data_IF_294416881559
#
_entry.id   IF_294416881559
#
_cell.length_a   1.000
_cell.length_b   1.000
_cell.length_c   1.000
_cell.angle_alpha   90.00
_cell.angle_beta   90.00
_cell.angle_gamma   90.00
#
_symmetry.space_group_name_H-M   'P 1'
#
loop_
_entity.id
_entity.type
_entity.pdbx_description
1 polymer ?
#
# COMPACT_ATOMS: atom_id res chain seq x y z
N UNK A 1 17.06 -27.88 11.01
CA UNK A 1 15.99 -26.70 11.21
C UNK A 1 14.91 -27.95 12.05
N UNK A 2 13.96 -27.23 12.90
CA UNK A 2 13.41 -28.51 13.77
C UNK A 2 12.05 -27.99 13.37
N UNK A 3 11.31 -29.24 13.52
CA UNK A 3 9.56 -28.78 12.90
C UNK A 3 8.97 -27.59 13.89
N UNK A 4 9.46 -27.52 15.39
CA UNK A 4 8.90 -26.81 16.06
C UNK A 4 9.43 -25.14 15.72
N UNK A 5 10.21 -24.83 15.13
CA UNK A 5 10.80 -23.88 14.58
C UNK A 5 10.44 -22.85 13.28
N UNK A 6 9.78 -23.63 12.53
CA UNK A 6 8.71 -23.62 11.26
C UNK A 6 7.54 -23.89 11.78
N UNK A 7 7.16 -24.01 12.66
CA UNK A 7 5.62 -23.62 13.27
C UNK A 7 5.34 -22.24 13.87
N UNK A 8 6.35 -22.36 14.72
CA UNK A 8 6.78 -20.34 15.19
C UNK A 8 6.97 -19.00 14.03
N UNK A 9 7.67 -19.69 13.08
CA UNK A 9 7.96 -18.96 12.52
C UNK A 9 6.48 -18.79 11.39
N UNK A 10 6.14 -19.43 10.95
CA UNK A 10 4.79 -19.26 10.44
C UNK A 10 3.85 -19.15 11.38
N UNK A 11 3.35 -18.99 12.51
CA UNK A 11 2.60 -18.09 13.65
C UNK A 11 2.82 -17.12 13.71
N UNK A 12 3.91 -16.30 13.69
CA UNK A 12 4.65 -14.73 13.46
C UNK A 12 4.43 -14.17 12.14
N UNK A 13 4.53 -15.18 11.04
CA UNK A 13 4.64 -14.56 10.03
C UNK A 13 3.01 -14.40 9.90
N UNK A 14 1.89 -15.12 10.14
CA UNK A 14 0.36 -15.31 10.13
C UNK A 14 0.00 -13.81 10.76
N UNK A 15 0.63 -14.18 11.80
CA UNK A 15 0.25 -12.91 12.97
C UNK A 15 0.73 -11.31 12.56
N UNK A 16 1.92 -11.33 12.00
CA UNK A 16 2.69 -10.05 11.14
C UNK A 16 1.80 -9.34 9.97
N UNK A 17 1.22 -10.74 9.57
CA UNK A 17 0.76 -10.26 7.50
C UNK A 17 -0.63 -9.91 7.96
N UNK A 18 -1.44 -10.85 9.10
CA UNK A 18 -2.23 -10.43 9.76
C UNK A 18 -2.61 -8.72 10.62
N UNK A 19 -1.21 -8.22 10.94
CA UNK A 19 -1.19 -6.84 11.94
C UNK A 19 -0.72 -6.26 10.65
N UNK A 20 -0.34 -6.45 9.55
CA UNK A 20 -0.08 -5.77 8.33
C UNK A 20 -1.06 -5.06 7.50
N UNK A 21 -1.90 -6.49 7.36
CA UNK A 21 -3.29 -6.20 6.67
C UNK A 21 -4.31 -5.58 7.48
N UNK A 22 -4.24 -5.46 9.01
CA UNK A 22 -4.89 -4.66 9.74
C UNK A 22 -4.54 -3.13 9.63
N UNK A 23 -3.24 -2.33 9.61
CA UNK A 23 -2.73 -1.04 9.92
C UNK A 23 -2.07 -0.60 8.33
N UNK A 24 -2.30 -1.10 7.32
CA UNK A 24 -1.58 -0.79 5.88
C UNK A 24 -2.78 -0.63 5.01
N UNK A 25 -3.86 -0.37 5.13
CA UNK A 25 -4.57 -0.23 3.87
C UNK A 25 -6.03 0.59 4.54
N UNK A 26 -5.97 2.00 4.57
CA UNK A 26 -7.32 2.65 5.07
C UNK A 26 -7.23 3.88 3.99
N UNK A 27 -6.31 3.79 3.35
CA UNK A 27 -6.33 4.53 2.26
C UNK A 27 -7.15 3.78 1.33
N UNK A 28 -7.68 4.41 0.36
CA UNK A 28 -8.21 4.00 -0.88
C UNK A 28 -8.15 5.66 -1.74
N UNK A 29 -8.43 5.13 -3.18
CA UNK A 29 -8.59 6.15 -4.05
C UNK A 29 -9.60 5.96 -4.63
N UNK A 30 -10.63 6.43 -5.06
CA UNK A 30 -11.91 6.69 -5.69
C UNK A 30 -11.53 7.58 -7.07
N UNK A 31 -11.94 6.99 -7.80
CA UNK A 31 -12.03 7.33 -9.28
C UNK A 31 -13.64 7.39 -9.86
N UNK A 32 -13.79 8.18 -11.07
CA UNK A 32 -14.78 7.92 -12.17
C UNK A 32 -16.16 8.81 -11.49
N UNK A 33 -15.95 8.96 -9.96
CA UNK A 33 -16.98 9.39 -9.46
C UNK A 33 -16.77 10.92 -9.90
N UNK A 34 -18.06 11.40 -10.60
CA UNK A 34 -18.42 12.82 -11.23
C UNK A 34 -18.81 13.71 -9.63
N UNK A 35 -18.46 14.97 -10.22
CA UNK A 35 -18.90 15.90 -8.70
C UNK A 35 -18.93 17.24 -9.70
N UNK A 36 -20.36 17.52 -10.05
CA UNK A 36 -20.89 18.62 -11.27
C UNK A 36 -21.44 19.61 -10.48
N UNK A 37 -21.62 19.77 -9.04
CA UNK A 37 -21.41 21.07 -8.28
C UNK A 37 -20.41 21.28 -7.60
N UNK A 38 -19.54 20.48 -7.61
CA UNK A 38 -18.07 20.75 -6.38
C UNK A 38 -18.64 21.04 -5.57
N UNK A 39 -19.39 19.90 -5.36
CA UNK A 39 -19.58 20.07 -3.83
C UNK A 39 -18.34 19.39 -2.69
N UNK A 40 -18.67 19.71 -1.58
CA UNK A 40 -17.33 19.17 -0.30
C UNK A 40 -17.15 18.24 -0.75
N UNK A 41 -15.76 17.47 -0.87
CA UNK A 41 -15.69 15.76 -0.80
C UNK A 41 -16.43 15.45 0.68
N UNK A 42 -16.32 15.03 1.48
CA UNK A 42 -16.87 15.30 2.69
C UNK A 42 -18.70 14.40 2.07
N UNK A 43 -19.04 15.68 1.79
CA UNK A 43 -20.44 15.05 1.55
C UNK A 43 -20.98 14.50 0.05
N UNK A 44 -19.96 14.33 -0.81
CA UNK A 44 -19.81 13.69 -1.90
C UNK A 44 -19.40 12.61 -1.56
N UNK A 45 -18.71 12.34 -0.54
CA UNK A 45 -18.10 10.80 -0.50
C UNK A 45 -19.29 10.21 0.45
N UNK A 46 -19.95 10.88 1.29
CA UNK A 46 -20.90 10.14 2.41
C UNK A 46 -22.34 9.96 1.28
N UNK A 47 -22.52 10.69 -0.31
CA UNK A 47 -23.59 10.69 -0.50
C UNK A 47 -23.66 9.46 -1.71
N UNK A 48 -22.28 8.97 -2.06
CA UNK A 48 -21.49 7.94 -2.23
C UNK A 48 -21.57 6.97 -1.81
N UNK A 49 -21.42 6.92 -0.47
CA UNK A 49 -21.49 5.67 0.69
C UNK A 49 -23.08 5.53 0.74
N UNK A 50 -23.96 6.31 0.88
CA UNK A 50 -25.10 5.90 1.70
C UNK A 50 -26.58 6.20 0.24
N UNK A 51 -26.42 6.47 -0.93
CA UNK A 51 -27.35 6.62 -2.10
C UNK A 51 -26.60 6.16 -2.89
N UNK A 52 -25.75 5.67 -3.44
CA UNK A 52 -24.98 4.51 -3.87
C UNK A 52 -25.06 3.63 -3.80
N UNK A 53 -24.19 3.29 -2.95
CA UNK A 53 -23.63 1.99 -2.22
C UNK A 53 -24.92 1.58 -1.19
N UNK A 54 -25.56 2.20 -0.36
CA UNK A 54 -26.55 1.50 0.26
C UNK A 54 -25.98 1.37 1.82
N UNK A 55 -24.80 2.15 2.10
CA UNK A 55 -24.17 1.53 3.07
C UNK A 55 -25.13 1.99 4.05
N UNK A 56 -25.88 1.40 5.57
CA UNK A 56 -26.65 1.70 6.04
C UNK A 56 -26.39 3.10 6.76
N UNK A 57 -27.41 3.67 7.58
CA UNK A 57 -26.95 5.24 7.88
C UNK A 57 -27.00 5.10 9.30
N UNK A 58 -27.33 3.86 10.03
CA UNK A 58 -26.87 3.65 11.40
C UNK A 58 -25.32 3.24 11.49
N UNK A 59 -24.63 3.01 10.81
CA UNK A 59 -23.23 2.70 10.73
C UNK A 59 -22.16 3.75 11.17
N UNK A 60 -21.16 3.64 11.42
CA UNK A 60 -20.15 5.02 11.41
C UNK A 60 -19.96 5.60 10.18
N UNK A 61 -19.17 6.69 10.16
CA UNK A 61 -19.02 7.59 8.83
C UNK A 61 -17.88 6.68 7.78
N UNK A 62 -18.07 6.21 6.33
CA UNK A 62 -17.56 5.47 5.55
C UNK A 62 -16.52 5.99 5.72
N UNK A 63 -15.69 7.21 5.07
CA UNK A 63 -14.77 8.04 5.05
C UNK A 63 -14.56 9.07 5.50
N UNK A 64 -13.13 9.39 6.10
CA UNK A 64 -12.70 10.17 6.41
C UNK A 64 -11.33 10.69 5.42
N UNK A 65 -11.15 12.37 6.11
CA UNK A 65 -9.83 12.49 5.59
C UNK A 65 -9.73 12.71 4.01
N UNK A 66 -11.16 12.88 3.31
CA UNK A 66 -10.60 13.55 2.00
C UNK A 66 -9.81 14.28 1.33
N UNK A 67 -8.61 14.15 0.32
CA UNK A 67 -8.11 14.92 0.15
C UNK A 67 -7.98 14.52 -1.76
N UNK A 68 -7.82 15.92 -2.69
CA UNK A 68 -7.81 15.53 -3.89
C UNK A 68 -6.37 14.39 -4.92
N UNK A 69 -6.68 14.04 -5.76
CA UNK A 69 -5.52 12.57 -5.50
C UNK A 69 -5.30 13.25 -7.40
N UNK A 70 -5.37 14.30 -7.58
CA UNK A 70 -5.08 14.00 -9.30
C UNK A 70 -6.40 14.00 -9.98
N UNK A 71 -6.60 13.54 -11.69
CA UNK A 71 -7.57 13.42 -12.08
C UNK A 71 -7.30 11.98 -13.00
N UNK A 72 -8.57 11.18 -13.21
CA UNK A 72 -8.77 10.08 -14.36
C UNK A 72 -9.63 10.69 -15.41
N UNK A 73 -9.08 10.21 -16.19
CA UNK A 73 -10.10 11.21 -17.43
C UNK A 73 -10.42 12.74 -17.22
N UNK A 74 -11.55 12.73 -17.30
CA UNK A 74 -12.42 13.99 -16.94
C UNK A 74 -12.82 14.09 -15.44
N UNK A 75 -12.73 13.40 -14.47
CA UNK A 75 -13.30 13.33 -13.60
C UNK A 75 -12.16 13.51 -11.99
N UNK A 76 -11.96 13.92 -11.10
CA UNK A 76 -11.41 14.49 -10.25
C UNK A 76 -10.89 12.95 -9.27
N UNK A 77 -9.84 12.25 -9.15
CA UNK A 77 -9.02 11.24 -8.26
C UNK A 77 -9.59 11.74 -6.85
N UNK A 78 -9.95 11.19 -6.11
CA UNK A 78 -10.09 11.11 -4.52
C UNK A 78 -9.41 9.80 -4.02
N UNK A 79 -9.02 10.69 -3.17
CA UNK A 79 -7.49 9.56 -1.75
C UNK A 79 -8.84 10.28 -0.73
N UNK A 80 -8.89 8.82 -0.09
CA UNK A 80 -9.53 9.11 1.17
C UNK A 80 -9.21 7.74 1.98
N UNK A 81 -9.19 8.02 3.17
CA UNK A 81 -9.64 6.86 4.52
C UNK A 81 -10.65 6.46 4.71
N UNK A 82 -10.46 5.18 4.61
CA UNK A 82 -11.73 3.65 4.53
C UNK A 82 -12.46 3.48 5.99
N UNK A 83 -12.69 3.15 6.62
CA UNK A 83 -13.34 2.54 7.65
C UNK A 83 -13.66 0.67 7.41
N UNK A 84 -13.05 0.25 8.66
CA UNK A 84 -13.04 -1.11 8.44
C UNK A 84 -14.84 -1.79 8.29
N UNK A 85 -15.54 -1.24 9.48
CA UNK A 85 -16.97 -1.31 8.88
C UNK A 85 -17.81 -1.12 7.21
N UNK A 86 -17.19 -0.55 6.81
CA UNK A 86 -17.47 0.28 5.93
C UNK A 86 -16.83 -0.85 4.82
N UNK A 87 -15.78 -1.25 4.67
CA UNK A 87 -14.86 -1.68 4.06
C UNK A 87 -15.14 -3.34 4.06
N UNK A 88 -15.97 -4.23 5.21
CA UNK A 88 -16.84 -5.35 5.51
C UNK A 88 -17.62 -5.45 4.92
N UNK A 89 -18.48 -4.54 4.92
CA UNK A 89 -20.13 -4.12 4.18
C UNK A 89 -19.51 -3.92 2.70
N UNK A 90 -19.02 -3.37 2.30
CA UNK A 90 -18.13 -3.06 0.61
C UNK A 90 -17.61 -4.37 0.31
N UNK A 91 -17.05 -5.24 0.92
CA UNK A 91 -16.60 -6.61 0.34
C UNK A 91 -17.75 -7.57 0.59
N UNK A 92 -18.93 -7.50 1.39
CA UNK A 92 -20.01 -8.26 0.94
C UNK A 92 -21.13 -8.00 0.05
N UNK A 93 -21.30 -7.01 -0.12
CA UNK A 93 -22.78 -6.23 -1.07
C UNK A 93 -22.41 -4.95 -1.69
N UNK A 94 -21.65 -4.28 -1.28
CA UNK A 94 -20.81 -3.19 -1.86
C UNK A 94 -20.24 -3.11 -2.91
N UNK A 95 -19.95 -4.20 -3.75
CA UNK A 95 -18.83 -4.45 -4.65
C UNK A 95 -20.32 -4.69 -5.72
N UNK A 96 -20.54 -5.39 -5.61
CA UNK A 96 -22.19 -5.76 -6.70
C UNK A 96 -22.88 -4.52 -6.47
N UNK A 97 -23.41 -3.91 -5.68
CA UNK A 97 -24.44 -2.36 -5.92
C UNK A 97 -23.52 -1.65 -7.01
N UNK A 98 -22.28 -1.44 -6.50
CA UNK A 98 -21.14 -0.23 -7.39
C UNK A 98 -21.08 -1.24 -8.76
N UNK A 99 -21.06 -2.15 -9.05
CA UNK A 99 -21.01 -2.60 -10.00
C UNK A 99 -22.35 -2.71 -11.13
N UNK A 100 -23.59 -2.65 -10.37
CA UNK A 100 -25.25 -2.57 -10.77
C UNK A 100 -25.15 -1.19 -11.21
N UNK A 101 -24.78 -0.18 -10.48
CA UNK A 101 -25.04 1.07 -10.30
C UNK A 101 -24.10 1.39 -11.35
N UNK A 102 -23.16 1.32 -11.99
CA UNK A 102 -21.99 1.80 -12.96
C UNK A 102 -22.51 0.89 -14.19
N UNK A 103 -22.88 0.32 -14.16
CA UNK A 103 -23.80 -0.95 -15.52
C UNK A 103 -25.00 -0.06 -16.03
N UNK A 104 -25.83 0.25 -14.78
CA UNK A 104 -27.36 1.16 -15.07
C UNK A 104 -27.03 2.59 -15.47
N UNK A 105 -25.92 3.02 -14.98
CA UNK A 105 -25.93 4.38 -15.57
C UNK A 105 -24.52 5.11 -16.13
N UNK A 106 -23.97 3.91 -17.05
CA UNK A 106 -22.84 4.50 -17.51
C UNK A 106 -21.64 4.76 -16.84
N UNK A 107 -21.51 4.23 -15.97
CA UNK A 107 -20.27 4.79 -14.87
C UNK A 107 -19.29 4.12 -14.86
N UNK A 108 -17.94 4.49 -14.58
CA UNK A 108 -17.11 3.65 -14.39
C UNK A 108 -16.07 3.85 -13.02
N UNK A 109 -17.40 4.02 -11.93
CA UNK A 109 -16.69 4.04 -10.55
C UNK A 109 -16.03 2.87 -10.18
N UNK A 110 -14.62 3.46 -9.37
CA UNK A 110 -13.58 2.28 -9.10
C UNK A 110 -12.89 2.70 -7.67
N UNK A 111 -13.00 1.79 -6.64
CA UNK A 111 -12.48 2.02 -5.71
C UNK A 111 -10.79 1.61 -5.48
N UNK A 112 -10.31 1.99 -5.35
CA UNK A 112 -8.62 1.39 -5.18
C UNK A 112 -8.00 1.72 -4.24
N UNK A 113 -7.54 0.00 -3.19
CA UNK A 113 -7.19 0.53 -2.20
C UNK A 113 -5.25 1.14 -2.40
N UNK A 114 -5.13 1.95 -1.98
CA UNK A 114 -3.79 2.38 -2.42
C UNK A 114 -3.06 1.40 -1.30
N UNK A 115 -2.03 1.33 -2.26
CA UNK A 115 -0.42 0.55 -1.67
C UNK A 115 0.21 1.50 -1.78
N UNK A 116 0.36 2.03 -0.37
CA UNK A 116 1.73 2.78 0.32
C UNK A 116 2.47 1.93 0.61
N UNK A 117 3.97 2.26 -0.19
CA UNK A 117 5.00 1.40 0.51
C UNK A 117 5.27 2.29 1.75
N UNK A 118 5.30 1.50 2.82
CA UNK A 118 5.71 2.46 4.31
C UNK A 118 7.13 2.34 4.26
N UNK A 119 6.91 3.83 4.80
CA UNK A 119 8.90 4.33 5.20
C UNK A 119 9.29 3.10 5.87
N UNK A 120 8.85 2.30 6.61
CA UNK A 120 9.50 0.89 7.07
C UNK A 120 9.52 0.07 6.06
N UNK A 121 9.20 -0.02 5.10
CA UNK A 121 9.23 -1.16 4.09
C UNK A 121 10.07 -0.80 2.71
N UNK A 122 10.27 1.01 2.97
CA UNK A 122 11.61 1.39 2.48
C UNK A 122 12.84 1.56 3.06
N UNK A 123 12.64 1.45 3.95
CA UNK A 123 13.94 1.32 5.11
C UNK A 123 14.31 -0.01 4.75
N UNK A 124 13.62 -1.10 5.07
CA UNK A 124 13.64 -2.48 4.88
C UNK A 124 14.24 -3.27 3.25
N UNK A 125 13.40 -2.36 2.58
CA UNK A 125 13.84 -2.57 1.12
C UNK A 125 15.53 -1.75 0.18
N UNK A 126 15.79 -0.96 1.62
CA UNK A 126 17.16 -0.21 1.48
C UNK A 126 18.35 -1.17 2.17
N UNK A 127 17.78 -1.71 3.27
CA UNK A 127 18.92 -2.49 3.81
C UNK A 127 19.00 -3.63 2.89
N UNK A 128 18.05 -4.09 2.39
CA UNK A 128 18.10 -5.47 1.36
C UNK A 128 19.35 -5.23 0.05
N UNK A 129 19.12 -3.95 0.08
CA UNK A 129 19.78 -3.25 -1.37
C UNK A 129 21.16 -3.42 -1.03
N UNK A 130 21.41 -3.11 0.47
CA UNK A 130 22.47 -2.19 1.14
C UNK A 130 23.52 -4.10 1.12
N UNK A 131 22.40 -4.85 1.55
CA UNK A 131 23.54 -6.00 2.14
C UNK A 131 23.40 -6.91 0.20
N UNK A 132 22.71 -6.77 -0.63
CA UNK A 132 22.86 -6.96 -1.56
C UNK A 132 24.05 -6.49 -2.35
N UNK A 133 24.42 -5.17 -2.06
CA UNK A 133 25.61 -4.71 -3.17
C UNK A 133 26.65 -5.45 -2.25
N UNK A 134 26.82 -5.16 -0.87
CA UNK A 134 27.83 -5.52 -0.36
C UNK A 134 28.64 -7.06 -0.74
N UNK A 135 27.16 -7.96 -1.21
CA UNK A 135 27.36 -9.66 -1.32
C UNK A 135 27.99 -9.68 -2.22
N UNK A 136 27.68 -8.51 -3.54
CA UNK A 136 28.47 -8.53 -5.00
C UNK A 136 29.65 -8.00 -4.96
N UNK A 137 30.11 -7.07 -4.00
CA UNK A 137 31.63 -7.02 -3.87
C UNK A 137 32.13 -7.56 -3.42
N UNK A 138 32.10 -8.42 -2.62
CA UNK A 138 32.46 -9.76 -1.85
C UNK A 138 32.48 -10.70 -3.28
N UNK A 139 32.11 -11.15 -3.76
CA UNK A 139 32.09 -11.97 -4.44
C UNK A 139 33.21 -11.96 -6.00
N UNK A 140 33.36 -10.39 -6.22
CA UNK A 140 34.57 -9.89 -7.02
C UNK A 140 36.13 -9.32 -6.08
N UNK A 141 36.02 -9.83 -4.73
CA UNK A 141 36.65 -9.08 -3.60
C UNK A 141 37.41 -7.80 -4.16
N UNK A 142 36.37 -6.95 -4.02
CA UNK A 142 36.27 -5.43 -4.39
C UNK A 142 36.01 -4.61 -2.84
N UNK A 143 36.75 -3.49 -2.70
CA UNK A 143 35.82 -2.93 -1.61
C UNK A 143 34.82 -2.22 -1.98
N UNK A 144 33.93 -2.96 -0.96
CA UNK A 144 32.21 -2.22 -1.55
C UNK A 144 32.02 -0.69 -1.22
N UNK A 145 31.39 -0.33 -1.86
CA UNK A 145 30.89 1.21 -1.84
C UNK A 145 29.99 1.27 -0.51
N UNK A 146 30.44 2.91 -0.34
CA UNK A 146 29.37 3.32 1.00
C UNK A 146 28.01 3.95 0.50
N UNK A 147 27.19 2.93 1.54
CA UNK A 147 25.46 2.73 1.31
C UNK A 147 25.02 3.15 2.53
N UNK A 148 24.32 4.50 2.63
CA UNK A 148 23.60 5.07 3.83
C UNK A 148 22.43 5.19 3.94
N UNK A 149 21.64 4.64 4.70
CA UNK A 149 20.06 4.79 4.65
C UNK A 149 19.51 6.55 5.33
N UNK A 150 19.08 7.38 4.93
CA UNK A 150 18.66 8.42 5.36
C UNK A 150 17.22 8.92 4.93
N UNK A 151 16.15 8.85 5.88
CA UNK A 151 14.14 8.89 5.52
C UNK A 151 14.06 8.80 4.39
N UNK A 152 14.50 7.26 4.61
CA UNK A 152 13.68 6.77 3.32
C UNK A 152 14.08 6.35 2.11
N UNK A 153 15.45 7.24 2.32
CA UNK A 153 16.49 6.98 1.07
C UNK A 153 17.62 6.76 1.32
N UNK A 154 18.06 5.57 -0.12
CA UNK A 154 19.48 5.30 0.11
C UNK A 154 20.57 6.48 -0.80
N UNK A 155 21.97 6.47 -0.29
CA UNK A 155 22.90 7.16 -0.75
C UNK A 155 23.80 6.18 -1.35
N UNK A 156 24.10 6.15 -2.19
CA UNK A 156 25.26 4.44 -2.83
C UNK A 156 26.45 5.76 -3.42
N UNK A 157 27.63 5.52 -2.65
CA UNK A 157 28.51 6.44 -2.80
C UNK A 157 28.38 7.72 -2.92
N UNK A 158 28.60 8.61 -4.33
CA UNK A 158 28.48 9.67 -4.25
C UNK A 158 27.16 10.42 -5.48
N UNK A 159 26.41 8.84 -5.37
CA UNK A 159 25.32 9.28 -6.07
C UNK A 159 24.26 10.06 -5.33
N UNK A 160 23.47 11.00 -6.07
CA UNK A 160 22.61 11.44 -5.38
C UNK A 160 21.37 10.52 -4.46
N UNK A 161 20.85 10.95 -3.38
CA UNK A 161 19.96 9.63 -2.98
C UNK A 161 18.81 9.36 -3.24
N UNK A 162 18.47 8.53 -3.45
CA UNK A 162 17.45 7.50 -4.29
C UNK A 162 16.44 7.09 -3.63
N UNK A 163 15.23 6.71 -4.04
CA UNK A 163 14.39 5.63 -3.10
C UNK A 163 14.72 4.60 -3.44
N UNK A 164 14.77 3.72 -2.86
CA UNK A 164 15.19 1.98 -2.84
C UNK A 164 14.29 1.18 -3.72
N UNK A 165 13.00 1.96 -4.18
CA UNK A 165 12.40 1.38 -5.32
C UNK A 165 13.10 1.60 -6.54
N UNK A 166 14.01 3.13 -6.79
CA UNK A 166 14.04 3.17 -8.19
C UNK A 166 15.71 2.95 -8.14
N UNK A 167 16.47 2.39 -7.31
CA UNK A 167 17.81 1.75 -7.22
C UNK A 167 17.10 0.41 -7.30
N UNK A 168 16.50 -0.19 -7.03
CA UNK A 168 16.04 -1.82 -7.28
C UNK A 168 15.90 -2.04 -8.61
N UNK A 169 15.30 -0.91 -9.59
CA UNK A 169 14.88 -0.88 -10.67
C UNK A 169 16.60 -0.48 -11.44
N UNK A 170 17.20 0.29 -11.09
CA UNK A 170 18.06 0.41 -11.53
C UNK A 170 19.18 -0.59 -11.81
N UNK A 171 19.65 -1.16 -10.58
CA UNK A 171 20.33 -2.29 -10.37
C UNK A 171 19.99 -3.67 -10.92
N UNK A 172 18.55 -3.87 -11.60
CA UNK A 172 17.69 -5.01 -11.55
C UNK A 172 17.88 -6.27 -10.98
N UNK A 173 17.52 -5.73 -9.23
CA UNK A 173 17.49 -6.61 -8.68
C UNK A 173 16.02 -7.17 -8.32
N UNK A 174 16.00 -8.50 -8.39
CA UNK A 174 14.69 -9.50 -8.52
C UNK A 174 14.49 -9.36 -7.29
N UNK A 175 13.27 -8.68 -6.44
CA UNK A 175 12.76 -8.37 -5.33
C UNK A 175 12.39 -9.69 -4.72
N UNK A 176 11.75 -10.91 -5.41
CA UNK A 176 10.89 -11.75 -5.61
C UNK A 176 11.49 -12.88 -4.52
N UNK A 177 12.83 -13.20 -3.83
CA UNK A 177 13.51 -13.58 -2.89
C UNK A 177 12.80 -13.44 -1.19
N UNK A 178 11.87 -12.22 -1.00
CA UNK A 178 12.03 -11.32 0.29
C UNK A 178 11.50 -12.05 1.83
N UNK A 179 11.14 -12.97 1.92
CA UNK A 179 10.72 -13.77 3.18
C UNK A 179 11.07 -14.76 3.79
N UNK A 180 12.87 -15.15 4.28
CA UNK A 180 13.22 -16.63 4.69
C UNK A 180 14.22 -15.72 5.59
N UNK A 181 15.21 -14.47 5.34
CA UNK A 181 16.62 -14.50 5.95
C UNK A 181 16.82 -13.42 7.19
N UNK A 182 15.10 -13.15 8.05
CA UNK A 182 15.49 -12.76 9.20
C UNK A 182 14.58 -13.29 10.36
N UNK A 183 14.33 -14.55 10.54
CA UNK A 183 13.95 -15.09 11.92
C UNK A 183 14.95 -15.65 12.47
N UNK A 184 15.66 -15.26 13.50
CA UNK A 184 16.75 -15.60 14.69
C UNK A 184 17.89 -15.41 14.18
N UNK A 185 18.74 -13.94 14.46
CA UNK A 185 20.16 -14.16 15.12
C UNK A 185 19.82 -13.21 16.47
N UNK A 186 19.40 -13.44 17.56
CA UNK A 186 19.50 -13.17 18.73
C UNK A 186 20.20 -13.95 19.89
N UNK A 187 21.48 -14.80 19.97
CA UNK A 187 21.76 -14.53 21.09
C UNK A 187 23.50 -14.79 20.67
#
# INVERSE_FOLDING_TARGET
MSAHEDAIAKRINAFQENVNKKTLIDWVRITGLVNPGKRKLDRLLDDFARDILKYPREHPTPFSWPTTAGYYGNCMAIRTRMTYHFWRFFMQEGRKTLYEYNRRNGAEIKINREKTITLQDQDRMGLFIRKYIRAEYNKVNKKGVDVTMRKGLLKIGEHPPMKPSVIAVLLDINLKGRNQAWVYETT
#
